data_IF_092430068310
#
_entry.id   IF_092430068310
#
_cell.length_a   1.000
_cell.length_b   1.000
_cell.length_c   1.000
_cell.angle_alpha   90.00
_cell.angle_beta   90.00
_cell.angle_gamma   90.00
#
_symmetry.space_group_name_H-M   'P 1'
#
loop_
_entity.id
_entity.type
_entity.pdbx_description
1 polymer ?
#
# COMPACT_ATOMS: atom_id res chain seq x y z
N UNK A 1 -23.53 14.03 38.48
CA UNK A 1 -23.30 14.93 37.69
C UNK A 1 -21.94 15.61 37.20
N UNK A 2 -21.27 15.76 37.42
CA UNK A 2 -19.93 16.40 37.45
C UNK A 2 -18.89 14.95 37.19
N UNK A 3 -19.15 14.33 37.53
CA UNK A 3 -18.06 12.89 37.69
C UNK A 3 -18.51 11.86 36.47
N UNK A 4 -20.02 11.69 35.93
CA UNK A 4 -19.97 10.87 34.69
C UNK A 4 -19.85 11.82 33.47
N UNK A 5 -19.86 13.15 33.29
CA UNK A 5 -19.85 13.74 32.43
C UNK A 5 -17.83 14.04 31.86
N UNK A 6 -17.46 14.07 33.53
CA UNK A 6 -15.47 13.57 33.39
C UNK A 6 -15.18 12.76 32.91
N UNK A 7 -15.95 11.66 33.30
CA UNK A 7 -15.91 9.99 33.15
C UNK A 7 -15.67 9.55 31.26
N UNK A 8 -17.34 10.28 31.27
CA UNK A 8 -17.15 9.94 29.73
C UNK A 8 -16.97 10.68 28.88
N UNK A 9 -16.18 12.20 28.99
CA UNK A 9 -15.18 12.74 28.48
C UNK A 9 -13.58 12.35 28.11
N UNK A 10 -13.34 11.45 29.69
CA UNK A 10 -12.06 10.87 29.69
C UNK A 10 -11.97 9.25 28.81
N UNK A 11 -12.90 8.45 29.23
CA UNK A 11 -13.46 7.35 28.14
C UNK A 11 -13.45 8.14 26.34
N UNK A 12 -14.30 8.72 26.38
CA UNK A 12 -14.20 9.16 24.65
C UNK A 12 -12.92 9.93 23.98
N UNK A 13 -12.37 9.98 24.62
CA UNK A 13 -11.00 10.56 24.76
C UNK A 13 -9.90 9.55 24.50
N UNK A 14 -9.89 8.77 25.17
CA UNK A 14 -8.73 7.51 25.20
C UNK A 14 -9.38 6.36 24.01
N UNK A 15 -10.73 6.37 23.82
CA UNK A 15 -11.06 5.10 22.63
C UNK A 15 -10.87 6.58 21.49
N UNK A 16 -10.96 7.68 21.60
CA UNK A 16 -10.29 8.48 20.20
C UNK A 16 -9.01 8.11 19.93
N UNK A 17 -8.23 8.02 21.24
CA UNK A 17 -6.84 7.91 21.33
C UNK A 17 -6.20 6.72 20.59
N UNK A 18 -6.75 5.76 20.54
CA UNK A 18 -6.27 4.07 20.68
C UNK A 18 -7.31 4.12 19.13
N UNK A 19 -8.18 4.34 18.75
CA UNK A 19 -8.60 4.36 17.69
C UNK A 19 -7.63 4.88 16.50
N UNK A 20 -7.31 5.99 16.32
CA UNK A 20 -6.64 7.09 16.30
C UNK A 20 -5.09 5.95 15.52
N UNK A 21 -4.43 5.51 16.89
CA UNK A 21 -3.28 4.83 16.77
C UNK A 21 -3.30 3.27 15.76
N UNK A 22 -4.57 2.89 15.85
CA UNK A 22 -4.93 1.94 15.34
C UNK A 22 -5.04 2.02 14.16
N UNK A 23 -5.63 3.16 13.27
CA UNK A 23 -5.76 4.04 12.01
C UNK A 23 -4.18 3.95 11.30
N UNK A 24 -3.39 4.48 12.46
CA UNK A 24 -1.50 5.36 11.87
C UNK A 24 -1.08 3.64 11.73
N UNK A 25 -1.41 2.85 12.62
CA UNK A 25 -0.75 1.44 12.24
C UNK A 25 -1.63 0.91 10.99
N UNK A 26 -2.77 0.72 10.63
CA UNK A 26 -3.28 0.18 9.19
C UNK A 26 -2.73 1.11 8.33
N UNK A 27 -2.54 2.59 8.00
CA UNK A 27 -2.16 2.91 7.28
C UNK A 27 -0.76 2.59 6.63
N UNK A 28 0.37 2.82 7.87
CA UNK A 28 1.55 2.12 8.05
C UNK A 28 1.57 1.44 6.95
N UNK A 29 0.62 -0.05 7.57
CA UNK A 29 0.62 -1.41 6.75
C UNK A 29 0.42 -1.12 5.15
N UNK A 30 -0.84 -0.86 5.03
CA UNK A 30 -1.36 -0.45 4.05
C UNK A 30 -0.27 0.22 2.41
N UNK A 31 0.56 1.29 2.97
CA UNK A 31 1.70 2.20 2.46
C UNK A 31 2.56 1.22 1.79
N UNK A 32 3.05 0.19 2.44
CA UNK A 32 4.08 -0.50 2.11
C UNK A 32 3.31 -2.34 1.17
N UNK A 33 2.41 -2.64 1.54
CA UNK A 33 2.08 -3.80 1.35
C UNK A 33 1.74 -3.84 -0.32
N UNK A 34 1.65 -2.77 -1.03
CA UNK A 34 1.47 -3.21 -2.54
C UNK A 34 2.73 -3.18 -3.02
N UNK A 35 3.81 -2.71 -2.77
CA UNK A 35 5.57 -3.01 -2.85
C UNK A 35 6.16 -4.39 -2.32
N UNK A 36 5.66 -4.80 -1.69
CA UNK A 36 6.06 -6.23 -0.67
C UNK A 36 5.80 -7.17 -1.68
N UNK A 37 4.10 -6.62 -2.16
CA UNK A 37 3.60 -7.69 -3.10
C UNK A 37 4.41 -7.59 -4.25
N UNK A 38 4.46 -6.84 -4.97
CA UNK A 38 5.04 -6.32 -6.64
C UNK A 38 6.39 -6.98 -6.53
N UNK A 39 7.63 -6.81 -5.20
CA UNK A 39 8.37 -7.50 -5.19
C UNK A 39 8.29 -8.77 -5.15
N UNK A 40 7.30 -9.60 -4.59
CA UNK A 40 7.10 -11.09 -4.90
C UNK A 40 6.75 -11.45 -5.70
N UNK A 41 5.88 -10.84 -6.56
CA UNK A 41 5.54 -11.01 -7.71
C UNK A 41 6.17 -10.81 -9.03
N UNK A 42 7.67 -10.83 -8.68
CA UNK A 42 8.95 -10.79 -9.35
C UNK A 42 9.45 -11.68 -10.20
N UNK A 43 9.56 -13.05 -9.03
CA UNK A 43 9.81 -13.93 -9.25
C UNK A 43 9.21 -14.66 -10.46
N UNK A 44 7.54 -14.19 -10.37
CA UNK A 44 6.57 -14.90 -11.80
C UNK A 44 6.88 -13.74 -13.13
N UNK A 45 7.50 -12.46 -13.25
CA UNK A 45 7.63 -11.68 -13.91
C UNK A 45 9.10 -11.60 -14.35
N UNK A 46 9.96 -12.58 -13.60
CA UNK A 46 11.48 -12.89 -14.32
C UNK A 46 11.17 -14.32 -14.91
N UNK A 47 10.10 -15.11 -14.74
CA UNK A 47 10.26 -16.77 -15.39
C UNK A 47 9.28 -15.87 -16.56
N UNK A 48 8.98 -15.03 -16.61
CA UNK A 48 7.56 -14.72 -18.05
C UNK A 48 9.14 -13.85 -18.87
N UNK A 49 9.84 -13.34 -18.53
CA UNK A 49 10.80 -12.50 -19.23
C UNK A 49 12.14 -12.39 -19.04
N UNK A 50 12.86 -13.78 -19.36
CA UNK A 50 13.95 -13.90 -18.30
C UNK A 50 15.28 -13.41 -18.84
N UNK A 51 15.16 -12.53 -20.21
CA UNK A 51 16.03 -11.91 -20.83
C UNK A 51 16.28 -10.16 -20.27
N UNK A 52 15.56 -10.29 -19.50
CA UNK A 52 15.28 -8.72 -18.84
C UNK A 52 15.57 -8.98 -17.43
N UNK A 53 16.40 -7.89 -17.17
CA UNK A 53 16.83 -7.72 -15.57
C UNK A 53 15.58 -6.52 -15.03
N UNK A 54 14.35 -7.47 -14.74
CA UNK A 54 12.85 -7.06 -14.29
C UNK A 54 12.87 -6.39 -13.04
N UNK A 55 14.03 -7.02 -11.71
CA UNK A 55 14.27 -7.11 -10.32
C UNK A 55 14.71 -5.55 -10.01
N UNK A 56 15.82 -5.11 -11.05
CA UNK A 56 16.45 -4.01 -11.11
C UNK A 56 15.33 -2.81 -11.75
N UNK A 57 15.47 -3.00 -13.08
CA UNK A 57 14.38 -1.75 -13.05
C UNK A 57 12.99 -1.59 -12.31
N UNK A 58 12.32 -2.34 -11.18
CA UNK A 58 11.31 -2.25 -10.97
C UNK A 58 11.71 -1.13 -9.38
N UNK A 59 13.16 -1.69 -8.80
CA UNK A 59 13.37 -1.47 -7.88
C UNK A 59 13.91 0.01 -8.19
N UNK A 60 14.95 0.03 -9.24
CA UNK A 60 15.02 1.92 -9.40
C UNK A 60 14.25 2.58 -10.37
N UNK A 61 13.23 1.89 -10.77
CA UNK A 61 11.67 3.00 -11.28
C UNK A 61 10.51 3.17 -9.91
N UNK A 62 10.95 2.59 -8.71
CA UNK A 62 9.67 2.16 -7.55
C UNK A 62 10.50 3.49 -6.61
N UNK A 63 12.12 3.60 -6.15
CA UNK A 63 12.71 4.43 -5.57
C UNK A 63 12.57 5.75 -5.78
N UNK A 64 13.24 5.86 -7.29
CA UNK A 64 12.92 7.36 -8.09
C UNK A 64 12.16 7.91 -8.33
N UNK A 65 10.89 7.36 -8.64
CA UNK A 65 9.41 7.58 -8.62
C UNK A 65 9.04 7.97 -7.04
N UNK A 66 9.52 7.52 -6.14
CA UNK A 66 9.04 7.92 -4.69
C UNK A 66 9.91 8.86 -4.39
N UNK A 67 11.03 9.06 -4.18
CA UNK A 67 11.78 10.31 -3.99
C UNK A 67 11.49 11.73 -5.04
N UNK A 68 11.51 11.37 -6.10
CA UNK A 68 10.90 12.60 -6.89
C UNK A 68 9.74 13.05 -6.58
N UNK A 69 8.58 12.22 -5.80
CA UNK A 69 7.50 12.78 -5.20
C UNK A 69 7.71 13.98 -4.32
N UNK A 70 8.48 12.47 -3.04
CA UNK A 70 9.08 13.33 -1.75
C UNK A 70 9.43 14.62 -1.99
N UNK A 71 10.36 14.46 -2.96
CA UNK A 71 10.88 16.32 -3.05
C UNK A 71 10.41 17.01 -3.73
N UNK A 72 9.64 16.78 -4.33
CA UNK A 72 8.24 17.92 -5.18
C UNK A 72 7.25 18.42 -3.78
N UNK A 73 6.83 17.37 -3.00
CA UNK A 73 6.13 17.44 -1.84
C UNK A 73 6.52 18.03 -0.57
N UNK A 74 8.10 17.97 -1.14
CA UNK A 74 8.56 18.95 0.23
C UNK A 74 8.96 20.67 -0.53
N UNK A 75 8.99 20.93 -1.34
CA UNK A 75 9.74 22.18 -2.60
C UNK A 75 8.31 22.51 -2.60
N UNK A 76 7.56 22.03 -3.29
CA UNK A 76 5.92 22.92 -3.78
C UNK A 76 5.67 23.46 -2.75
N UNK A 77 4.97 24.33 -2.51
CA UNK A 77 4.08 24.81 -0.89
C UNK A 77 2.62 24.58 -1.40
N UNK A 78 2.54 23.46 -0.95
CA UNK A 78 1.21 22.84 -1.04
C UNK A 78 -0.29 23.02 -0.58
N UNK A 79 -0.76 23.62 -1.28
CA UNK A 79 -2.24 24.10 -1.04
C UNK A 79 -2.96 22.89 -1.44
N UNK A 80 -2.68 21.97 -1.09
CA UNK A 80 -3.09 20.56 -1.71
C UNK A 80 -3.54 20.00 0.18
N UNK A 81 -5.02 19.88 0.50
CA UNK A 81 -5.41 19.32 1.80
C UNK A 81 -4.78 17.67 1.60
N UNK A 82 -4.15 17.48 2.96
CA UNK A 82 -3.40 16.37 3.25
C UNK A 82 -4.92 15.06 3.22
N UNK A 83 -5.88 15.31 3.06
CA UNK A 83 -7.25 14.80 2.36
C UNK A 83 -7.05 14.39 1.21
N UNK A 84 -6.40 14.93 0.40
CA UNK A 84 -6.59 14.36 -1.66
C UNK A 84 -5.32 14.09 -1.39
N UNK A 85 -4.16 14.50 -0.74
CA UNK A 85 -2.92 13.76 -1.11
C UNK A 85 -2.95 12.21 -0.50
N UNK A 86 -3.79 12.01 0.35
CA UNK A 86 -4.36 10.60 0.98
C UNK A 86 -4.89 9.91 0.39
N UNK A 87 -5.88 10.43 -0.11
CA UNK A 87 -7.05 9.49 -0.82
C UNK A 87 -6.69 9.47 -2.18
N UNK A 88 -5.63 10.40 -2.97
CA UNK A 88 -5.15 10.28 -4.24
C UNK A 88 -4.00 8.95 -4.00
N UNK A 89 -3.46 9.03 -3.28
CA UNK A 89 -2.25 7.66 -3.31
C UNK A 89 -2.48 6.32 -2.81
N UNK A 90 -4.01 6.41 -1.87
CA UNK A 90 -4.28 5.49 -1.82
C UNK A 90 -5.42 4.54 -3.28
N UNK A 91 -5.96 5.47 -3.90
CA UNK A 91 -6.75 5.24 -5.03
C UNK A 91 -5.30 5.03 -6.63
N UNK A 92 -4.53 5.46 -6.05
CA UNK A 92 -3.02 5.08 -6.95
C UNK A 92 -2.67 3.68 -6.52
N UNK A 93 -2.69 2.90 -4.84
CA UNK A 93 -2.32 2.01 -4.71
C UNK A 93 -3.36 0.45 -5.55
N UNK A 94 -4.63 1.35 -5.42
CA UNK A 94 -5.70 0.22 -5.79
C UNK A 94 -5.78 0.12 -7.43
N UNK A 95 -5.46 1.02 -7.92
CA UNK A 95 -5.03 0.97 -9.39
C UNK A 95 -3.67 0.05 -10.10
N UNK A 96 -2.56 0.44 -9.21
CA UNK A 96 -1.37 -0.08 -9.17
C UNK A 96 -1.99 -1.54 -8.94
N UNK A 97 -2.38 -2.17 -8.20
CA UNK A 97 -2.66 -3.49 -7.67
C UNK A 97 -3.48 -4.08 -8.70
N UNK A 98 -4.41 -3.50 -9.23
CA UNK A 98 -5.46 -3.76 -10.22
C UNK A 98 -4.89 -4.16 -11.37
N UNK A 99 -3.46 -3.69 -12.12
CA UNK A 99 -2.56 -4.00 -13.60
C UNK A 99 -2.59 -5.45 -13.55
N UNK A 100 -2.19 -5.87 -12.65
CA UNK A 100 -1.55 -7.38 -12.35
C UNK A 100 -3.09 -8.34 -13.10
N UNK A 101 -3.77 -8.46 -12.47
CA UNK A 101 -4.59 -9.52 -12.57
C UNK A 101 -5.53 -8.82 -13.96
N UNK A 102 -5.81 -7.38 -14.50
CA UNK A 102 -6.36 -7.50 -15.77
C UNK A 102 -4.99 -7.87 -16.88
N UNK A 103 -4.02 -7.62 -16.78
CA UNK A 103 -3.17 -8.04 -17.73
C UNK A 103 -3.19 -10.33 -17.34
N UNK A 104 -3.12 -10.23 -16.99
CA UNK A 104 -3.60 -11.90 -16.63
C UNK A 104 -5.05 -12.51 -17.38
N UNK A 105 -6.25 -11.72 -17.16
CA UNK A 105 -7.40 -11.50 -17.90
C UNK A 105 -7.54 -11.44 -19.24
N UNK A 106 -6.74 -10.30 -19.38
CA UNK A 106 -6.98 -9.64 -21.18
C UNK A 106 -5.89 -10.56 -21.95
N UNK A 107 -4.63 -10.80 -21.22
CA UNK A 107 -3.63 -11.99 -22.17
C UNK A 107 -3.66 -13.19 -22.38
N UNK A 108 -4.93 -13.65 -22.02
CA UNK A 108 -4.95 -15.54 -21.94
C UNK A 108 -5.01 -16.13 -23.22
N UNK A 109 -4.29 -15.31 -24.13
CA UNK A 109 -4.22 -15.90 -25.92
C UNK A 109 -3.33 -15.35 -26.64
N UNK A 110 -3.06 -14.05 -26.29
CA UNK A 110 -2.26 -13.42 -27.55
C UNK A 110 -0.76 -12.98 -27.34
N UNK A 111 0.11 -13.21 -28.42
CA UNK A 111 1.62 -13.36 -27.53
C UNK A 111 2.32 -11.50 -27.52
N UNK A 112 1.91 -10.41 -26.64
CA UNK A 112 2.19 -8.95 -26.90
C UNK A 112 3.02 -9.06 -25.45
N UNK A 113 4.53 -9.62 -25.42
CA UNK A 113 5.02 -9.77 -24.50
C UNK A 113 5.89 -8.36 -23.74
N UNK A 114 6.22 -7.96 -25.27
CA UNK A 114 6.19 -6.01 -24.86
C UNK A 114 4.99 -5.21 -24.39
N UNK A 115 3.78 -5.42 -24.53
CA UNK A 115 2.62 -4.54 -23.80
C UNK A 115 2.52 -4.51 -22.48
N UNK A 116 2.88 -5.87 -21.94
CA UNK A 116 2.72 -6.69 -20.58
C UNK A 116 3.57 -6.16 -19.90
N UNK A 117 4.82 -6.69 -20.45
CA UNK A 117 5.80 -5.56 -19.47
C UNK A 117 5.81 -4.44 -19.17
N UNK A 118 5.82 -3.46 -20.76
CA UNK A 118 5.21 -2.22 -20.49
C UNK A 118 4.46 -1.69 -19.42
N UNK A 119 3.10 -2.42 -19.23
CA UNK A 119 1.87 -2.49 -18.05
C UNK A 119 2.51 -2.60 -16.76
N UNK A 120 3.28 -3.56 -16.84
CA UNK A 120 4.17 -3.82 -15.18
C UNK A 120 4.94 -2.91 -14.68
N UNK A 121 5.36 -2.38 -15.42
CA UNK A 121 6.81 -1.41 -15.65
C UNK A 121 5.82 -0.22 -14.84
N UNK A 122 4.61 0.34 -15.47
CA UNK A 122 4.06 1.24 -15.62
C UNK A 122 2.92 1.62 -13.85
N UNK A 123 2.86 -0.07 -13.50
CA UNK A 123 2.11 -0.07 -12.31
C UNK A 123 2.94 0.25 -11.53
N UNK A 124 4.41 -0.36 -11.52
CA UNK A 124 5.54 -0.26 -10.55
C UNK A 124 6.00 1.31 -10.03
N UNK A 125 6.03 1.85 -11.28
CA UNK A 125 5.70 3.35 -11.18
C UNK A 125 4.83 3.95 -10.42
N UNK A 126 3.52 4.18 -11.11
CA UNK A 126 2.39 4.35 -10.17
C UNK A 126 2.25 4.16 -8.61
N UNK A 127 3.05 2.91 -8.49
CA UNK A 127 3.15 2.84 -6.93
C UNK A 127 4.05 2.94 -6.05
N UNK A 128 5.33 3.61 -6.95
CA UNK A 128 6.36 4.62 -6.27
C UNK A 128 5.69 6.10 -6.46
N UNK A 129 4.59 6.42 -6.90
CA UNK A 129 4.06 7.52 -7.10
C UNK A 129 3.38 7.97 -5.57
N UNK A 130 2.62 6.63 -5.93
CA UNK A 130 1.90 6.70 -4.71
C UNK A 130 2.20 6.43 -3.03
N UNK A 131 3.36 5.47 -3.60
CA UNK A 131 4.48 5.65 -1.77
C UNK A 131 4.97 7.00 -1.55
N UNK A 132 5.50 8.04 -2.47
CA UNK A 132 5.88 9.05 -2.12
C UNK A 132 4.73 9.73 -1.70
N UNK A 133 4.01 9.92 -2.18
CA UNK A 133 2.18 11.01 -1.80
C UNK A 133 1.84 10.51 -0.44
N UNK A 134 2.00 8.98 -0.21
CA UNK A 134 1.08 8.63 1.04
C UNK A 134 2.10 8.49 2.00
N UNK A 135 3.19 7.85 1.63
CA UNK A 135 4.18 7.75 3.38
C UNK A 135 4.85 10.03 3.61
N UNK A 136 5.06 10.39 2.74
CA UNK A 136 5.34 11.63 2.71
C UNK A 136 4.14 12.49 3.21
N UNK A 137 2.94 12.03 3.41
CA UNK A 137 1.90 12.84 4.05
C UNK A 137 1.48 12.09 5.36
N UNK A 138 2.10 10.98 5.74
CA UNK A 138 1.61 9.84 6.93
C UNK A 138 2.78 10.85 7.61
N UNK A 139 4.01 10.70 7.32
CA UNK A 139 5.29 10.69 8.05
C UNK A 139 5.11 12.34 8.34
N UNK A 140 4.80 13.31 7.53
CA UNK A 140 4.47 14.57 7.80
C UNK A 140 3.57 15.06 8.93
N UNK A 141 1.78 14.06 9.08
CA UNK A 141 1.26 14.66 9.94
C UNK A 141 1.54 13.89 11.19
N UNK A 142 2.44 12.96 10.88
CA UNK A 142 2.63 12.13 12.63
C UNK A 142 4.02 12.73 13.13
N UNK A 143 4.54 13.72 12.49
CA UNK A 143 5.52 14.67 12.70
C UNK A 143 5.18 15.92 14.23
N UNK A 144 3.65 16.27 14.08
CA UNK A 144 2.52 17.21 14.45
C UNK A 144 2.57 16.25 16.02
N UNK A 145 2.09 14.74 15.86
CA UNK A 145 1.30 14.26 16.97
C UNK A 145 2.09 13.59 18.11
N UNK A 146 1.91 13.52 18.87
CA UNK A 146 3.13 11.86 19.96
C UNK A 146 3.81 11.22 19.28
N UNK A 147 5.18 10.82 19.55
CA UNK A 147 5.83 10.03 19.54
C UNK A 147 4.85 8.63 18.82
N UNK A 148 4.16 8.06 19.47
CA UNK A 148 3.70 6.83 19.38
C UNK A 148 3.01 6.63 18.36
N UNK A 149 2.20 7.65 17.70
CA UNK A 149 1.47 7.78 16.46
C UNK A 149 3.05 7.36 15.72
N UNK A 150 3.94 7.52 15.24
CA UNK A 150 5.01 7.66 14.31
C UNK A 150 5.75 6.01 14.85
N UNK A 151 5.53 5.76 15.70
CA UNK A 151 6.03 4.49 15.95
C UNK A 151 4.79 3.26 15.70
N UNK A 152 3.70 3.86 15.20
CA UNK A 152 2.67 3.25 15.15
C UNK A 152 2.77 2.86 13.63
N UNK A 153 2.91 4.13 13.05
CA UNK A 153 3.53 3.78 11.53
C UNK A 153 3.99 2.96 11.12
N UNK A 154 5.29 3.30 11.80
CA UNK A 154 6.79 2.19 11.35
C UNK A 154 6.20 0.58 11.88
N UNK A 155 5.62 -0.03 12.93
CA UNK A 155 5.07 -0.74 13.39
C UNK A 155 4.04 -1.74 12.70
N UNK A 156 2.88 -0.67 11.50
CA UNK A 156 2.39 -0.76 10.60
C UNK A 156 3.41 -1.27 9.05
N UNK A 157 4.21 -0.72 8.72
CA UNK A 157 4.99 -0.77 7.62
C UNK A 157 5.66 -2.32 8.34
N UNK A 158 6.05 -2.56 8.90
CA UNK A 158 7.10 -3.93 9.45
C UNK A 158 5.96 -4.77 9.40
N UNK A 159 4.70 -4.59 9.83
CA UNK A 159 4.03 -6.06 9.85
C UNK A 159 3.26 -6.07 8.46
N UNK A 160 3.35 -5.48 7.70
CA UNK A 160 3.21 -5.75 5.96
C UNK A 160 4.26 -6.62 5.71
N UNK A 161 5.28 -6.50 5.48
CA UNK A 161 6.37 -7.55 5.77
C UNK A 161 6.39 -9.01 5.54
N UNK A 162 5.61 -8.93 7.38
CA UNK A 162 5.27 -10.14 7.91
C UNK A 162 3.84 -10.91 7.16
N UNK A 163 3.11 -10.02 6.73
CA UNK A 163 2.00 -10.59 6.13
C UNK A 163 2.43 -11.05 4.86
N UNK A 164 2.95 -10.60 4.06
CA UNK A 164 3.58 -10.91 2.79
C UNK A 164 3.75 -11.93 2.55
N UNK A 165 5.18 -12.30 3.35
CA UNK A 165 5.92 -13.61 3.52
C UNK A 165 5.39 -14.53 4.09
N UNK A 166 4.45 -14.56 4.82
CA UNK A 166 3.39 -15.37 5.59
C UNK A 166 2.49 -16.07 4.05
N UNK A 167 2.15 -15.20 3.38
CA UNK A 167 1.48 -15.26 2.23
C UNK A 167 2.29 -16.06 1.20
N UNK A 168 3.66 -15.60 0.91
CA UNK A 168 4.09 -16.23 0.07
C UNK A 168 4.41 -17.80 0.64
N UNK A 169 4.98 -17.81 1.78
CA UNK A 169 5.11 -19.50 2.25
C UNK A 169 4.25 -20.15 1.86
N UNK A 170 2.83 -19.36 1.77
CA UNK A 170 1.26 -20.64 2.22
C UNK A 170 1.10 -20.58 0.68
N UNK A 171 1.58 -20.01 -0.13
CA UNK A 171 1.49 -19.98 -1.86
C UNK A 171 2.79 -21.01 -2.27
N UNK A 172 3.38 -21.16 -1.71
CA UNK A 172 4.64 -22.07 -2.27
C UNK A 172 4.49 -23.73 -1.54
N UNK A 173 3.58 -23.71 -0.42
CA UNK A 173 3.14 -24.67 0.29
C UNK A 173 1.82 -25.55 -0.07
N UNK A 174 1.14 -24.15 -0.76
CA UNK A 174 -0.56 -24.74 -0.77
C UNK A 174 -0.68 -25.04 -2.45
N UNK A 175 0.12 -24.92 -3.32
CA UNK A 175 -0.34 -25.58 -4.80
C UNK A 175 1.39 -26.00 -5.27
N UNK A 176 1.19 -27.02 -6.31
CA UNK A 176 2.29 -27.53 -7.06
C UNK A 176 2.50 -26.53 -7.87
N UNK A 177 4.23 -26.24 -8.55
CA UNK A 177 4.33 -25.13 -9.26
C UNK A 177 3.68 -25.61 -10.42
N UNK A 178 2.43 -25.64 -10.86
CA UNK A 178 1.74 -25.82 -11.94
C UNK A 178 1.10 -24.30 -12.41
N UNK A 179 0.97 -24.18 -13.78
CA UNK A 179 0.91 -22.99 -13.82
C UNK A 179 -0.75 -22.45 -14.10
N UNK A 180 -1.65 -23.62 -13.52
CA UNK A 180 -3.59 -23.12 -13.08
C UNK A 180 -3.49 -22.88 -11.49
N UNK A 181 -2.67 -23.89 -10.56
CA UNK A 181 -2.15 -23.53 -9.39
C UNK A 181 -1.72 -21.83 -8.83
N UNK A 182 -0.58 -21.64 -9.79
CA UNK A 182 -0.35 -20.41 -9.39
C UNK A 182 -1.21 -19.02 -10.26
N UNK A 183 -2.19 -19.26 -11.42
CA UNK A 183 -3.38 -18.43 -11.48
C UNK A 183 -4.66 -18.11 -10.23
N UNK A 184 -4.95 -19.33 -9.75
CA UNK A 184 -5.70 -19.42 -8.56
C UNK A 184 -5.38 -18.18 -7.36
N UNK A 185 -4.18 -19.03 -7.27
CA UNK A 185 -3.02 -17.94 -5.57
C UNK A 185 -3.55 -16.47 -6.56
N UNK A 186 -2.76 -15.97 -7.35
CA UNK A 186 -3.02 -14.73 -7.80
C UNK A 186 -3.96 -13.83 -7.68
N UNK A 187 -5.40 -14.68 -7.83
CA UNK A 187 -6.60 -14.00 -7.58
C UNK A 187 -6.95 -13.61 -5.99
N UNK A 188 -6.63 -14.71 -5.74
CA UNK A 188 -6.62 -14.80 -4.01
C UNK A 188 -5.87 -13.59 -3.73
N UNK A 189 -4.50 -13.80 -3.80
CA UNK A 189 -3.90 -12.40 -3.61
C UNK A 189 -4.68 -10.91 -4.15
N UNK A 190 -5.00 -10.81 -5.02
CA UNK A 190 -5.53 -10.02 -5.47
C UNK A 190 -6.74 -9.11 -4.97
N UNK A 191 -7.69 -10.11 -4.69
CA UNK A 191 -8.75 -10.11 -3.62
C UNK A 191 -8.55 -9.79 -2.18
N UNK A 192 -7.65 -10.18 -1.53
CA UNK A 192 -6.57 -10.20 -0.01
C UNK A 192 -6.31 -8.56 -0.05
N UNK A 193 -5.55 -8.29 -1.10
CA UNK A 193 -4.61 -6.90 -1.30
C UNK A 193 -5.74 -6.15 -1.38
N UNK A 194 -6.70 -6.29 -2.40
CA UNK A 194 -7.59 -5.19 -2.85
C UNK A 194 -8.34 -4.96 -1.51
N UNK A 195 -9.39 -5.74 -0.40
CA UNK A 195 -9.96 -5.67 0.62
C UNK A 195 -8.99 -5.02 1.24
N UNK A 196 -7.84 -4.87 1.61
CA UNK A 196 -7.15 -4.43 2.64
C UNK A 196 -6.89 -2.98 2.11
N UNK A 197 -6.45 -2.65 0.69
CA UNK A 197 -6.52 -1.30 0.44
C UNK A 197 -7.68 -0.56 0.76
N UNK A 198 -8.89 -1.37 0.55
CA UNK A 198 -10.39 -0.68 0.32
C UNK A 198 -10.21 -0.18 2.52
N UNK A 199 -10.00 -1.43 2.99
CA UNK A 199 -9.96 -0.69 4.49
C UNK A 199 -9.54 0.20 4.78
N UNK A 200 -8.13 0.37 4.12
CA UNK A 200 -6.98 1.69 4.34
C UNK A 200 -7.54 3.20 3.97
N UNK A 201 -8.43 2.93 2.83
CA UNK A 201 -9.39 3.57 2.00
C UNK A 201 -10.43 4.02 3.25
N UNK A 202 -11.55 3.46 3.62
CA UNK A 202 -11.95 3.56 4.62
C UNK A 202 -11.39 4.40 6.03
N UNK A 203 -10.53 3.69 6.28
CA UNK A 203 -9.74 4.19 7.64
C UNK A 203 -9.06 5.40 7.61
N UNK A 204 -9.06 5.63 6.42
CA UNK A 204 -8.16 7.21 6.03
C UNK A 204 -9.43 7.99 6.14
N UNK A 205 -10.95 7.91 5.67
CA UNK A 205 -11.74 8.78 5.36
C UNK A 205 -12.48 8.57 7.05
N UNK A 206 -12.38 7.40 7.78
CA UNK A 206 -12.94 7.54 8.77
C UNK A 206 -11.53 8.65 9.96
N UNK A 207 -10.50 8.50 9.73
CA UNK A 207 -9.90 9.13 10.46
C UNK A 207 -9.58 10.91 10.32
N UNK A 208 -10.60 11.38 9.45
CA UNK A 208 -11.03 12.49 9.10
C UNK A 208 -12.33 12.98 9.64
N UNK A 209 -13.19 12.18 10.60
CA UNK A 209 -14.13 12.10 11.49
C UNK A 209 -14.06 12.36 12.87
N UNK A 210 -12.45 11.54 13.08
CA UNK A 210 -12.37 11.95 14.62
C UNK A 210 -11.53 12.98 14.86
N UNK A 211 -11.38 14.13 16.00
CA UNK A 211 -11.48 15.25 16.47
C UNK A 211 -10.13 15.73 16.94
N UNK A 212 -9.04 14.69 16.16
CA UNK A 212 -7.50 14.95 16.81
C UNK A 212 -6.87 15.14 15.57
N UNK A 213 -7.41 15.94 14.63
CA UNK A 213 -6.57 16.56 13.39
C UNK A 213 -7.70 17.75 13.15
#
# INVERSE_FOLDING_TARGET
MVDEKVIVNEVETRDSYRAAYVIHFLLGAGSLIPWNALITAVDYFGYLHADKHVEKTFTVAYMSCSVLVLVLMMTWNTRLSYRLRMNLGFSMFIISMMVSPIIDWVWKGENNENVSYLLMVGSVVLCGLADGLVGGSLIGSAGKLPRQYMQAIFAGTASSGITISILRVTAKASLPQTPQGMRTIAHCYFIISSTILLSCFICCNVLYKLPLM
#
